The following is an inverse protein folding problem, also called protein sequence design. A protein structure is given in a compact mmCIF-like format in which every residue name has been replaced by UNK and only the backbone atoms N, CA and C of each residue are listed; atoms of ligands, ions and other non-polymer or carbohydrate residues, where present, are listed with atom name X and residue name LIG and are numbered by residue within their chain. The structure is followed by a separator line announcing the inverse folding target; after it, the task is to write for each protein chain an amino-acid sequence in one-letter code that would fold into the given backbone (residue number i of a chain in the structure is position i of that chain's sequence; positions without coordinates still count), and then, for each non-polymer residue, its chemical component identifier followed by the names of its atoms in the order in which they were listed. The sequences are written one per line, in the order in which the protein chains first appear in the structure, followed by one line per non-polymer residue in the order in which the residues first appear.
data_IF_243978902317
#
_entry.id   IF_243978902317
#
_cell.length_a   1.000
_cell.length_b   1.000
_cell.length_c   1.000
_cell.angle_alpha   90.00
_cell.angle_beta   90.00
_cell.angle_gamma   90.00
#
_symmetry.space_group_name_H-M   'P 1'
#
loop_
_entity.id
_entity.type
_entity.pdbx_description
1 polymer ?
#
# COMPACT_ATOMS: atom_id res chain seq x y z
N UNK A 1 1.46 1.93 -22.95
CA UNK A 1 0.05 1.25 -21.84
C UNK A 1 -0.80 1.79 -23.03
N UNK A 2 -1.26 3.28 -23.76
CA UNK A 2 -1.82 3.61 -24.70
C UNK A 2 -1.88 2.48 -25.76
N UNK A 3 -0.76 2.69 -26.26
CA UNK A 3 -0.93 1.72 -27.67
C UNK A 3 -1.17 -0.01 -27.48
N UNK A 4 -1.48 -0.39 -25.90
CA UNK A 4 -2.17 -1.62 -25.51
C UNK A 4 -3.90 -1.61 -25.53
N UNK A 5 -4.35 -0.17 -25.36
CA UNK A 5 -5.74 0.04 -25.74
C UNK A 5 -6.12 0.49 -24.19
N UNK A 6 -5.01 0.76 -23.62
CA UNK A 6 -5.29 1.10 -22.01
C UNK A 6 -5.47 3.02 -21.85
N UNK A 7 -6.77 3.32 -21.45
CA UNK A 7 -7.73 4.57 -21.66
C UNK A 7 -6.51 5.25 -20.29
N UNK A 8 -6.27 6.42 -20.62
CA UNK A 8 -5.40 7.32 -19.15
C UNK A 8 -6.33 7.77 -18.52
N UNK A 9 -7.58 8.10 -18.84
CA UNK A 9 -8.52 9.15 -18.31
C UNK A 9 -9.41 8.41 -16.93
N UNK A 10 -8.97 9.36 -16.00
CA UNK A 10 -9.59 9.32 -14.55
C UNK A 10 -10.87 8.92 -14.39
N UNK A 11 -11.75 8.81 -13.61
CA UNK A 11 -12.73 8.52 -12.74
C UNK A 11 -13.63 8.98 -12.17
N UNK A 12 -12.57 9.99 -11.22
CA UNK A 12 -13.09 10.41 -10.17
C UNK A 12 -12.18 11.21 -9.30
N UNK A 13 -12.47 11.07 -7.90
CA UNK A 13 -11.37 11.09 -7.01
C UNK A 13 -12.21 10.54 -5.79
N UNK A 14 -12.43 8.91 -5.46
CA UNK A 14 -12.70 8.97 -4.55
C UNK A 14 -11.87 8.04 -3.28
N UNK A 15 -10.63 8.15 -3.36
CA UNK A 15 -9.83 7.58 -2.47
C UNK A 15 -8.48 9.03 -2.28
N UNK A 16 -8.27 9.10 -1.46
CA UNK A 16 -6.92 9.70 -0.97
C UNK A 16 -5.90 8.90 -0.47
N UNK A 17 -4.58 8.77 -0.70
CA UNK A 17 -4.00 7.78 -0.43
C UNK A 17 -2.23 8.59 0.09
N UNK A 18 -2.45 8.86 1.37
CA UNK A 18 -0.90 9.51 1.80
C UNK A 18 0.25 8.78 2.44
N UNK A 19 1.11 9.00 1.63
CA UNK A 19 2.65 8.55 1.63
C UNK A 19 2.87 9.77 2.99
N UNK A 20 2.74 9.11 4.54
CA UNK A 20 3.61 10.22 5.36
C UNK A 20 5.00 9.65 6.19
N UNK A 21 5.64 8.72 5.85
CA UNK A 21 7.07 9.06 6.03
C UNK A 21 7.31 7.86 5.55
N UNK A 22 8.92 8.00 4.84
CA UNK A 22 9.84 6.52 4.79
C UNK A 22 10.72 5.76 5.79
N UNK A 23 10.42 6.33 7.24
CA UNK A 23 10.69 5.81 8.41
C UNK A 23 9.89 4.53 8.26
N UNK A 24 11.26 3.30 8.85
CA UNK A 24 10.56 2.21 8.46
C UNK A 24 11.57 1.60 9.17
N UNK A 25 10.79 0.14 10.45
CA UNK A 25 11.85 -0.60 10.82
C UNK A 25 12.41 -1.61 10.45
N UNK A 26 12.01 -1.89 8.81
CA UNK A 26 12.63 -2.64 7.94
C UNK A 26 13.25 -2.46 6.80
N UNK A 27 13.91 -2.82 6.33
CA UNK A 27 14.49 -2.65 4.43
C UNK A 27 14.18 -3.99 3.86
N UNK A 28 13.14 -3.93 3.73
CA UNK A 28 12.04 -5.45 2.69
C UNK A 28 13.06 -5.03 1.07
N UNK A 29 13.67 -6.24 0.70
CA UNK A 29 14.20 -6.48 -0.58
C UNK A 29 13.67 -5.43 -1.81
N UNK A 30 12.10 -6.06 -2.16
CA UNK A 30 10.87 -5.29 -2.98
C UNK A 30 10.36 -4.25 -2.20
N UNK A 31 10.57 -3.00 -1.40
CA UNK A 31 10.51 -2.33 -1.15
C UNK A 31 10.01 -0.79 -2.47
N UNK A 32 9.61 -0.79 -3.14
CA UNK A 32 8.42 0.52 -3.73
C UNK A 32 9.14 1.72 -3.46
N UNK A 33 8.74 1.94 -2.09
CA UNK A 33 8.97 3.16 -0.99
C UNK A 33 10.70 3.33 -1.08
N UNK A 34 11.46 2.81 -0.96
CA UNK A 34 13.00 2.83 -0.59
C UNK A 34 12.88 3.17 0.89
N UNK A 35 11.70 2.68 1.73
CA UNK A 35 11.93 2.70 3.26
C UNK A 35 13.16 1.99 3.87
N UNK A 36 13.32 2.60 4.84
CA UNK A 36 14.05 1.89 5.90
C UNK A 36 14.75 2.33 7.49
N UNK A 37 15.17 2.13 8.28
CA UNK A 37 15.45 2.64 9.61
C UNK A 37 16.17 3.60 9.94
N UNK A 38 17.02 3.89 8.88
CA UNK A 38 17.81 4.84 8.37
C UNK A 38 17.05 6.41 7.49
N UNK A 39 15.85 6.04 7.18
CA UNK A 39 15.00 7.15 6.77
C UNK A 39 14.46 8.23 7.81
N UNK A 40 14.53 9.25 7.54
CA UNK A 40 14.16 10.65 8.27
C UNK A 40 13.04 11.23 7.41
N UNK A 41 12.25 11.12 6.35
CA UNK A 41 11.76 12.01 5.63
C UNK A 41 9.94 11.04 6.03
N UNK A 42 9.42 13.19 6.25
CA UNK A 42 7.96 12.66 7.43
C UNK A 42 7.18 13.89 6.53
N UNK A 43 5.74 13.48 6.57
CA UNK A 43 4.86 14.76 6.41
C UNK A 43 4.96 16.06 7.55
N UNK A 44 5.02 17.02 6.79
CA UNK A 44 4.91 17.60 8.19
C UNK A 44 3.43 18.17 8.78
N UNK A 45 3.28 19.09 10.03
CA UNK A 45 2.09 19.01 9.97
C UNK A 45 0.89 19.81 9.41
N UNK A 46 1.40 20.66 8.70
CA UNK A 46 0.54 21.70 7.29
C UNK A 46 0.19 20.99 6.57
N UNK A 47 0.96 19.86 6.19
CA UNK A 47 0.45 19.35 4.95
C UNK A 47 -0.87 18.22 5.35
N UNK A 48 -0.69 17.89 6.52
CA UNK A 48 -1.44 16.75 6.92
C UNK A 48 -2.49 17.79 7.48
N UNK A 49 -2.47 18.59 8.06
CA UNK A 49 -3.61 19.30 8.20
C UNK A 49 -4.10 19.96 6.83
N UNK A 50 -3.48 20.11 5.67
CA UNK A 50 -3.93 20.23 4.10
C UNK A 50 -4.87 18.99 3.40
N UNK A 51 -4.35 17.76 4.01
CA UNK A 51 -5.02 16.09 3.75
C UNK A 51 -6.30 16.35 4.30
N UNK A 52 -6.56 16.40 5.78
CA UNK A 52 -7.47 16.74 6.43
C UNK A 52 -8.49 17.78 6.10
N UNK A 53 -8.49 18.81 5.82
CA UNK A 53 -8.57 19.68 4.67
C UNK A 53 -9.51 19.53 3.68
N UNK A 54 -8.70 18.87 3.01
CA UNK A 54 -9.42 18.59 1.49
C UNK A 54 -10.52 17.35 1.85
N UNK A 55 -10.43 16.28 3.16
CA UNK A 55 -11.41 15.33 3.28
C UNK A 55 -12.54 16.13 3.59
N UNK A 56 -12.44 17.09 4.57
CA UNK A 56 -13.81 17.56 5.14
C UNK A 56 -14.40 18.34 4.04
N UNK A 57 -13.96 18.94 3.20
CA UNK A 57 -14.48 19.88 2.08
C UNK A 57 -14.89 18.85 0.71
N UNK A 58 -14.66 17.74 0.37
CA UNK A 58 -14.61 17.00 -0.66
C UNK A 58 -14.97 15.80 0.04
N UNK A 59 -16.97 15.42 0.54
CA UNK A 59 -17.65 14.11 1.01
C UNK A 59 -17.34 12.96 -0.21
N UNK A 60 -17.06 13.12 -1.49
CA UNK A 60 -17.04 12.25 -2.65
C UNK A 60 -15.80 11.46 -1.90
N UNK A 61 -14.41 12.11 -1.39
CA UNK A 61 -13.41 11.21 -0.65
C UNK A 61 -13.55 10.49 0.34
N UNK A 62 -14.53 9.50 0.34
CA UNK A 62 -14.59 8.38 0.86
C UNK A 62 -13.88 7.58 1.60
N UNK A 63 -12.27 7.55 0.85
CA UNK A 63 -11.64 6.64 1.59
C UNK A 63 -10.08 7.72 1.56
N UNK A 64 -9.44 7.04 3.06
CA UNK A 64 -8.55 7.95 2.99
C UNK A 64 -7.46 6.26 3.43
N UNK A 65 -6.49 6.48 2.45
CA UNK A 65 -5.22 4.58 2.31
C UNK A 65 -4.36 5.71 3.36
N UNK A 66 -3.53 5.17 4.23
CA UNK A 66 -2.30 6.25 5.03
C UNK A 66 -1.35 4.75 5.06
N UNK A 67 -0.52 5.05 4.00
CA UNK A 67 1.00 4.08 3.39
C UNK A 67 2.09 5.02 3.78
N UNK A 68 2.92 4.16 2.89
CA UNK A 68 4.54 4.75 3.52
C UNK A 68 5.40 3.93 3.61
N UNK A 69 6.55 3.96 4.86
CA UNK A 69 7.39 3.23 5.30
C UNK A 69 6.48 2.08 6.03
N UNK A 70 6.85 2.81 7.23
CA UNK A 70 5.92 2.29 8.29
C UNK A 70 4.66 3.27 8.84
N UNK A 71 4.14 3.92 8.35
CA UNK A 71 3.10 4.86 8.57
C UNK A 71 3.33 4.90 10.37
N UNK A 72 2.71 3.89 11.02
CA UNK A 72 2.88 4.13 12.61
C UNK A 72 3.74 4.98 12.95
N UNK A 73 5.19 4.54 12.24
CA UNK A 73 6.27 5.59 13.63
C UNK A 73 5.75 7.24 13.08
N UNK A 74 4.91 7.96 12.45
CA UNK A 74 5.15 8.84 12.06
C UNK A 74 4.35 9.72 13.28
N UNK A 75 5.25 10.81 14.11
CA UNK A 75 4.04 11.18 15.15
C UNK A 75 3.28 11.53 15.21
N UNK A 76 2.54 12.11 14.20
CA UNK A 76 1.06 12.18 14.19
C UNK A 76 -0.06 11.64 13.43
N UNK A 77 0.45 10.43 13.00
CA UNK A 77 -0.06 9.10 13.04
C UNK A 77 -1.42 9.25 13.28
N UNK A 78 -1.31 8.84 14.82
CA UNK A 78 -2.86 9.06 15.52
C UNK A 78 -3.75 10.57 15.10
N UNK A 79 -3.07 11.80 15.19
CA UNK A 79 -3.88 12.55 14.55
C UNK A 79 -4.68 12.74 12.60
N UNK A 80 -3.56 11.81 12.32
CA UNK A 80 -4.35 12.14 10.88
C UNK A 80 -6.01 11.06 10.98
N UNK A 81 -5.47 9.11 11.73
CA UNK A 81 -6.39 8.75 12.01
C UNK A 81 -7.99 9.35 12.72
N UNK A 82 -7.45 9.53 13.98
CA UNK A 82 -8.49 10.08 14.70
C UNK A 82 -9.57 11.57 13.89
N UNK A 83 -8.51 12.31 12.72
CA UNK A 83 -9.30 13.37 12.28
C UNK A 83 -9.66 13.18 11.06
N UNK A 84 -9.50 12.00 10.25
CA UNK A 84 -10.45 11.35 9.47
C UNK A 84 -11.39 10.78 9.95
N UNK A 85 -11.69 10.04 10.76
CA UNK A 85 -12.90 9.46 11.44
C UNK A 85 -13.35 10.06 12.01
N UNK A 86 -13.48 11.29 12.56
CA UNK A 86 -14.23 12.29 12.56
C UNK A 86 -14.93 13.00 11.80
N UNK A 87 -14.46 12.75 10.16
CA UNK A 87 -14.62 13.22 9.12
C UNK A 87 -15.83 12.16 8.32
N UNK A 88 -16.06 10.98 9.12
CA UNK A 88 -16.88 9.83 8.77
C UNK A 88 -16.25 9.39 7.61
N UNK A 89 -14.41 9.76 7.57
CA UNK A 89 -13.79 9.18 6.44
C UNK A 89 -13.92 7.30 6.79
N UNK A 90 -13.95 6.41 5.50
CA UNK A 90 -13.15 5.50 6.05
C UNK A 90 -11.51 5.20 5.92
N UNK A 91 -11.18 4.52 6.99
CA UNK A 91 -9.39 5.08 7.25
C UNK A 91 -9.17 3.27 6.79
N UNK A 92 -8.41 3.23 6.28
CA UNK A 92 -7.60 2.21 5.49
C UNK A 92 -5.59 2.60 6.12
N UNK A 93 -4.87 1.85 6.66
CA UNK A 93 -3.85 1.50 7.39
C UNK A 93 -3.21 0.49 6.82
N UNK A 94 -2.11 0.94 5.85
CA UNK A 94 -1.05 0.12 5.04
C UNK A 94 -0.04 -0.32 6.44
N UNK A 95 -0.45 -1.37 7.33
CA UNK A 95 0.49 -1.59 8.63
C UNK A 95 1.33 -2.94 8.33
N UNK A 96 2.88 -2.30 8.78
CA UNK A 96 3.68 -3.44 9.16
C UNK A 96 3.96 -4.46 10.25
N UNK A 97 3.20 -5.20 10.20
CA UNK A 97 2.73 -6.36 11.46
C UNK A 97 4.00 -6.14 12.31
N UNK A 98 5.47 -6.26 11.73
CA UNK A 98 6.43 -6.48 13.06
C UNK A 98 6.75 -5.21 13.86
N UNK A 99 6.55 -4.12 13.32
CA UNK A 99 6.21 -2.78 14.27
C UNK A 99 5.17 -2.69 15.64
N UNK A 100 4.15 -3.48 15.65
CA UNK A 100 3.58 -3.43 16.46
C UNK A 100 3.99 -4.30 17.80
N UNK A 101 5.46 -4.98 17.28
CA UNK A 101 6.29 -6.17 18.11
C UNK A 101 7.74 -5.46 19.01
N UNK A 102 8.14 -4.87 17.68
CA UNK A 102 9.43 -4.04 17.83
C UNK A 102 9.12 -2.90 18.07
N UNK A 103 10.38 -2.31 18.90
CA UNK A 103 10.23 -0.69 19.69
C UNK A 103 10.00 0.48 18.75
N UNK A 104 9.43 1.34 19.21
CA UNK A 104 9.54 2.43 17.83
C UNK A 104 11.13 2.66 17.30
N UNK A 105 11.97 2.94 16.23
CA UNK A 105 12.87 3.12 16.30
C UNK A 105 13.85 4.48 16.62
N UNK A 106 13.26 4.91 16.82
CA UNK A 106 13.96 6.78 17.09
C UNK A 106 13.87 6.61 18.88
N UNK A 107 12.19 6.55 19.71
CA UNK A 107 12.11 6.52 20.73
C UNK A 107 12.16 5.88 21.25
N UNK A 108 12.40 4.47 20.92
CA UNK A 108 12.13 2.81 22.01
C UNK A 108 11.07 2.69 22.60
N UNK A 109 9.86 3.66 22.40
CA UNK A 109 8.73 3.09 22.47
C UNK A 109 8.14 2.14 22.25
N UNK A 110 7.38 1.46 22.94
CA UNK A 110 6.47 0.35 22.74
C UNK A 110 5.60 0.71 21.70
N UNK A 111 5.09 -0.09 20.53
CA UNK A 111 3.90 0.05 19.65
C UNK A 111 2.75 -1.35 19.80
N UNK A 112 2.75 -1.67 20.77
CA UNK A 112 2.06 -2.80 21.30
C UNK A 112 0.37 -2.19 21.59
N UNK A 113 0.20 -1.08 21.88
CA UNK A 113 -0.84 -0.24 21.42
C UNK A 113 -1.69 -0.31 20.16
N UNK A 114 -1.02 -0.57 19.01
CA UNK A 114 -1.79 -0.64 17.76
C UNK A 114 -3.20 -0.98 17.64
N UNK A 115 -2.81 -2.47 17.73
CA UNK A 115 -4.36 -3.14 17.50
C UNK A 115 -5.07 -2.74 18.43
N UNK A 116 -5.15 -2.37 19.66
CA UNK A 116 -6.26 -1.45 20.39
C UNK A 116 -6.71 -0.23 19.58
N UNK A 117 -5.58 0.44 19.72
CA UNK A 117 -5.99 1.93 18.70
C UNK A 117 -6.89 1.84 17.61
N UNK A 118 -6.34 0.97 16.66
CA UNK A 118 -7.28 0.23 15.47
C UNK A 118 -8.88 0.24 15.48
N UNK A 119 -8.70 -1.06 16.42
CA UNK A 119 -10.33 -1.64 16.69
C UNK A 119 -11.38 -0.08 17.40
N UNK A 120 -10.57 0.50 18.48
CA UNK A 120 -11.25 1.75 19.15
C UNK A 120 -11.42 2.47 17.53
N UNK A 121 -10.61 2.94 16.74
CA UNK A 121 -10.94 3.74 15.52
C UNK A 121 -11.63 3.05 13.98
N UNK A 122 -12.45 1.79 14.04
CA UNK A 122 -12.55 1.17 13.37
C UNK A 122 -12.08 1.49 11.70
N UNK A 123 -10.66 1.27 12.31
CA UNK A 123 -9.55 1.23 10.89
C UNK A 123 -9.30 -0.18 10.27
N UNK A 124 -10.04 -0.19 8.81
CA UNK A 124 -9.21 -1.19 8.28
C UNK A 124 -7.51 -1.64 7.81
N UNK A 125 -7.26 -2.55 8.12
CA UNK A 125 -6.02 -2.87 8.20
C UNK A 125 -6.05 -4.01 7.03
N UNK A 126 -4.54 -3.41 6.33
CA UNK A 126 -3.98 -4.30 5.24
C UNK A 126 -2.63 -4.11 5.23
N UNK A 127 -2.10 -5.41 5.48
CA UNK A 127 -0.55 -6.24 5.86
C UNK A 127 -0.35 -7.02 4.86
N UNK A 128 1.48 -6.33 4.63
CA UNK A 128 2.32 -7.58 3.77
C UNK A 128 2.56 -8.73 4.75
N UNK A 129 2.17 -9.78 4.32
CA UNK A 129 3.15 -11.20 4.44
C UNK A 129 2.81 -12.01 3.13
N UNK A 130 4.36 -11.59 2.59
CA UNK A 130 4.40 -11.88 1.14
C UNK A 130 4.36 -13.38 1.09
N UNK A 131 4.64 -14.21 1.90
CA UNK A 131 4.16 -16.16 1.69
C UNK A 131 3.93 -16.55 2.91
N UNK A 132 2.80 -17.45 3.25
CA UNK A 132 2.71 -18.45 4.29
C UNK A 132 4.11 -19.10 4.94
N UNK A 133 5.19 -18.95 4.25
CA UNK A 133 6.01 -20.02 4.56
C UNK A 133 7.29 -19.12 4.98
N UNK A 134 7.73 -19.14 6.70
CA UNK A 134 8.87 -18.45 7.04
C UNK A 134 9.71 -18.49 6.35
N UNK A 135 10.16 -18.91 5.89
CA UNK A 135 11.70 -19.08 4.97
C UNK A 135 11.64 -17.56 3.66
N UNK A 136 10.24 -17.83 3.13
CA UNK A 136 10.09 -16.88 1.89
C UNK A 136 9.51 -15.64 2.37
N UNK A 137 9.41 -15.57 3.64
CA UNK A 137 8.57 -13.71 4.42
C UNK A 137 10.16 -13.70 4.45
N UNK A 138 10.82 -14.01 5.45
CA UNK A 138 12.14 -13.46 6.17
C UNK A 138 13.19 -12.94 5.03
N UNK A 139 13.07 -13.69 3.60
CA UNK A 139 14.14 -14.06 2.68
C UNK A 139 13.43 -12.51 1.98
N UNK A 140 12.30 -11.96 2.13
CA UNK A 140 11.94 -10.31 1.62
C UNK A 140 12.16 -9.52 2.45
N UNK A 141 11.61 -9.85 3.54
CA UNK A 141 11.39 -8.51 4.53
C UNK A 141 12.62 -9.02 5.92
N UNK A 142 13.44 -9.35 6.18
CA UNK A 142 14.27 -10.00 6.88
C UNK A 142 13.71 -11.37 7.65
N UNK A 143 15.29 -11.34 8.51
CA UNK A 143 15.07 -12.65 9.60
C UNK A 143 14.00 -12.52 10.61
N UNK A 144 13.29 -13.37 10.76
CA UNK A 144 12.08 -13.12 12.03
C UNK A 144 10.96 -12.16 11.82
N UNK A 145 11.21 -11.89 10.82
CA UNK A 145 9.50 -10.96 10.40
C UNK A 145 8.74 -11.55 10.36
N UNK A 146 8.40 -13.22 9.63
CA UNK A 146 7.25 -13.97 9.65
C UNK A 146 6.59 -14.38 10.91
N UNK A 147 7.56 -14.77 11.75
CA UNK A 147 7.25 -14.87 13.54
C UNK A 147 6.89 -13.94 14.43
N UNK A 148 7.49 -12.50 13.92
CA UNK A 148 6.85 -11.29 14.58
C UNK A 148 5.62 -11.28 13.56
N UNK A 149 5.01 -11.12 12.26
CA UNK A 149 3.84 -11.01 11.70
C UNK A 149 3.21 -11.95 12.50
N UNK A 150 3.29 -13.13 12.59
CA UNK A 150 1.89 -14.14 13.36
C UNK A 150 1.89 -13.70 14.07
N UNK A 151 2.53 -13.54 15.25
CA UNK A 151 2.42 -13.09 16.69
C UNK A 151 1.59 -11.40 16.46
N UNK A 152 1.93 -10.86 15.74
CA UNK A 152 1.02 -9.37 15.60
C UNK A 152 -0.43 -9.45 15.21
N UNK A 153 -0.26 -10.68 14.30
CA UNK A 153 -2.24 -11.05 14.09
C UNK A 153 -2.45 -11.94 15.08
N UNK A 154 -2.33 -12.33 15.92
CA UNK A 154 -2.49 -12.88 16.70
C UNK A 154 -3.50 -11.93 17.83
N UNK A 155 -2.44 -10.62 17.72
CA UNK A 155 -2.64 -9.47 18.67
C UNK A 155 -4.16 -8.32 17.99
N UNK A 156 -4.16 -8.63 16.82
CA UNK A 156 -5.22 -8.10 15.66
C UNK A 156 -6.20 -9.05 15.44
N UNK A 157 -6.28 -10.43 15.88
CA UNK A 157 -7.69 -10.63 15.88
C UNK A 157 -8.55 -11.13 17.15
N UNK A 158 -7.41 -10.86 18.51
CA UNK A 158 -7.75 -10.94 19.80
C UNK A 158 -8.61 -9.38 20.13
N UNK A 159 -8.03 -8.57 18.94
CA UNK A 159 -9.04 -7.50 19.24
C UNK A 159 -10.21 -7.75 17.72
N UNK A 160 -10.36 -8.60 17.31
CA UNK A 160 -11.71 -8.88 16.01
C UNK A 160 -10.67 -8.85 15.06
N UNK A 161 -9.87 -8.32 14.40
CA UNK A 161 -9.59 -7.74 12.97
C UNK A 161 -9.24 -9.42 12.38
N UNK A 162 -10.25 -9.61 11.28
CA UNK A 162 -10.12 -10.81 10.86
C UNK A 162 -10.68 -11.88 11.33
N UNK A 163 -11.84 -11.77 12.06
CA UNK A 163 -12.79 -12.65 12.60
C UNK A 163 -14.02 -12.98 12.20
N UNK A 164 -14.72 -13.77 11.56
CA UNK A 164 -16.05 -13.42 10.84
C UNK A 164 -17.26 -12.95 12.35
N UNK A 165 -17.91 -12.48 11.63
CA UNK A 165 -18.88 -11.43 12.36
C UNK A 165 -18.97 -10.56 12.85
N UNK A 166 -17.45 -9.52 13.03
CA UNK A 166 -16.52 -8.56 13.96
C UNK A 166 -17.05 -7.48 13.32
N UNK A 167 -16.81 -7.16 12.11
CA UNK A 167 -17.05 -6.11 10.78
C UNK A 167 -15.31 -5.58 11.08
N UNK A 168 -14.34 -5.98 11.50
CA UNK A 168 -12.62 -5.47 11.78
C UNK A 168 -12.05 -6.50 10.79
N UNK A 169 -11.97 -5.47 10.02
CA UNK A 169 -10.95 -6.12 8.37
C UNK A 169 -9.74 -6.31 8.79
N UNK A 170 -8.84 -7.23 8.74
CA UNK A 170 -7.69 -7.68 8.07
C UNK A 170 -7.76 -8.34 6.77
N UNK A 171 -6.86 -7.59 5.75
CA UNK A 171 -6.24 -8.05 4.38
C UNK A 171 -4.95 -8.48 4.78
N UNK A 172 -4.50 -9.37 4.10
CA UNK A 172 -2.87 -9.28 3.68
C UNK A 172 -2.57 -9.21 2.13
N UNK A 173 -1.59 -9.12 2.09
CA UNK A 173 -1.03 -8.70 1.05
C UNK A 173 0.33 -9.74 0.42
N UNK A 174 0.26 -10.49 -0.84
CA UNK A 174 1.14 -11.25 -1.38
C UNK A 174 2.14 -11.08 -2.12
N UNK A 175 3.18 -10.65 -2.59
CA UNK A 175 4.56 -10.70 -3.04
C UNK A 175 4.93 -11.80 -3.58
N UNK A 176 4.85 -12.06 -4.96
CA UNK A 176 6.03 -12.99 -5.20
C UNK A 176 7.51 -13.11 -4.92
N UNK A 177 8.24 -13.95 -4.76
CA UNK A 177 9.53 -13.95 -4.32
C UNK A 177 10.25 -13.94 -5.33
N UNK A 178 10.58 -12.92 -6.27
CA UNK A 178 11.40 -12.70 -7.24
C UNK A 178 10.87 -12.27 -8.17
N UNK A 179 11.19 -12.45 -9.62
CA UNK A 179 10.69 -11.37 -10.76
C UNK A 179 9.36 -12.05 -11.61
N UNK A 180 8.45 -12.17 -10.60
CA UNK A 180 7.87 -13.44 -10.81
C UNK A 180 5.98 -12.56 -11.05
N UNK A 181 5.26 -13.26 -11.53
CA UNK A 181 3.64 -13.10 -11.57
C UNK A 181 3.29 -13.75 -10.38
N UNK A 182 2.30 -13.03 -9.67
CA UNK A 182 1.52 -13.97 -8.86
C UNK A 182 0.67 -15.32 -9.09
N UNK A 183 0.60 -15.90 -8.59
CA UNK A 183 -0.64 -17.31 -8.77
C UNK A 183 -1.84 -16.53 -8.60
N UNK A 184 -3.08 -17.09 -9.24
CA UNK A 184 -4.36 -17.39 -8.83
C UNK A 184 -4.51 -16.51 -7.51
N UNK A 185 -5.28 -15.51 -7.21
CA UNK A 185 -5.33 -14.76 -6.09
C UNK A 185 -6.57 -15.97 -5.09
N UNK A 186 -7.96 -16.50 -5.67
CA UNK A 186 -8.42 -17.17 -4.76
C UNK A 186 -8.02 -18.72 -4.48
N UNK A 187 -6.72 -18.93 -5.20
CA UNK A 187 -5.75 -20.47 -4.81
C UNK A 187 -5.08 -19.95 -3.74
N UNK A 188 -4.08 -19.11 -4.06
CA UNK A 188 -3.60 -18.48 -2.94
C UNK A 188 -4.07 -17.98 -1.64
N UNK A 189 -5.13 -17.85 -1.56
CA UNK A 189 -6.02 -16.87 -0.54
C UNK A 189 -6.37 -18.86 0.02
N UNK A 190 -7.17 -19.49 -0.57
CA UNK A 190 -7.14 -20.61 0.00
C UNK A 190 -5.83 -21.00 1.04
N UNK A 191 -4.56 -21.49 0.03
CA UNK A 191 -3.44 -21.77 0.66
C UNK A 191 -2.98 -21.09 2.14
N UNK A 192 -2.62 -19.77 1.86
CA UNK A 192 -3.03 -18.81 3.63
C UNK A 192 -3.83 -19.28 4.56
N UNK A 193 -4.99 -19.10 4.09
CA UNK A 193 -6.23 -19.83 4.48
C UNK A 193 -6.11 -21.00 5.44
N UNK A 194 -5.53 -22.15 5.28
CA UNK A 194 -5.24 -23.39 5.63
C UNK A 194 -3.91 -23.32 6.43
N UNK A 195 -2.63 -22.45 5.57
CA UNK A 195 -1.76 -22.83 6.06
C UNK A 195 -1.27 -21.70 7.57
N UNK A 196 -2.03 -20.86 7.18
CA UNK A 196 -2.16 -19.82 8.35
C UNK A 196 -2.73 -20.04 10.07
N UNK A 197 -4.11 -21.04 9.59
CA UNK A 197 -5.22 -21.11 10.63
C UNK A 197 -4.71 -22.59 10.95
N UNK A 198 -4.58 -23.29 9.83
CA UNK A 198 -4.23 -24.91 10.45
C UNK A 198 -2.89 -24.47 11.55
N UNK A 199 -1.98 -24.25 11.08
CA UNK A 199 -0.44 -24.10 11.73
C UNK A 199 -0.37 -23.33 13.06
N UNK A 200 -0.99 -21.98 12.91
CA UNK A 200 -0.82 -21.13 13.76
C UNK A 200 -2.15 -20.07 14.41
N UNK A 201 -3.00 -20.98 14.03
CA UNK A 201 -3.88 -20.38 14.73
C UNK A 201 -4.83 -18.89 14.22
N UNK A 202 -4.39 -18.67 13.13
CA UNK A 202 -4.63 -16.74 12.89
C UNK A 202 -5.58 -16.83 11.56
N UNK A 203 -6.67 -15.75 11.33
CA UNK A 203 -7.74 -15.46 10.67
C UNK A 203 -7.16 -14.13 10.19
N UNK A 204 -7.57 -14.04 9.04
CA UNK A 204 -7.80 -12.52 8.08
C UNK A 204 -8.51 -12.70 7.16
N UNK A 205 -9.49 -11.31 6.42
CA UNK A 205 -10.65 -11.36 5.43
C UNK A 205 -10.26 -12.12 4.31
N UNK A 206 -9.39 -11.18 3.42
CA UNK A 206 -8.47 -11.23 2.33
C UNK A 206 -7.31 -11.30 1.88
N UNK A 207 -7.10 -12.03 0.72
CA UNK A 207 -5.62 -11.93 0.25
C UNK A 207 -5.83 -10.99 -0.78
N UNK A 208 -4.89 -9.93 -1.05
CA UNK A 208 -4.42 -9.18 -1.90
C UNK A 208 -3.21 -9.77 -2.89
N UNK A 209 -2.63 -10.02 -3.58
CA UNK A 209 -1.93 -10.53 -4.76
C UNK A 209 -1.60 -9.52 -5.58
N UNK A 210 -0.26 -8.86 -4.91
CA UNK A 210 0.47 -7.88 -6.09
C UNK A 210 1.59 -8.55 -6.47
N UNK A 211 1.85 -8.47 -7.47
CA UNK A 211 3.03 -8.06 -8.74
C UNK A 211 3.84 -6.94 -7.92
N UNK A 212 5.11 -7.70 -7.90
CA UNK A 212 6.22 -6.42 -7.38
C UNK A 212 6.74 -5.44 -8.34
N UNK A 213 6.66 -4.21 -8.28
CA UNK A 213 6.72 -3.30 -9.17
C UNK A 213 8.15 -3.38 -9.15
N UNK A 214 9.21 -3.30 -10.53
CA UNK A 214 10.39 -2.69 -10.87
C UNK A 214 10.22 -1.49 -10.86
N UNK A 215 10.47 -0.76 -9.76
CA UNK A 215 10.83 0.30 -9.28
C UNK A 215 11.86 0.59 -8.07
N UNK A 216 12.77 1.76 -7.63
CA UNK A 216 13.13 1.65 -6.06
C UNK A 216 14.57 0.40 -6.07
N UNK A 217 14.43 -0.10 -4.82
CA UNK A 217 15.21 -1.26 -4.20
C UNK A 217 14.82 -2.55 -4.68
N UNK A 218 13.25 -2.82 -5.83
CA UNK A 218 13.48 -3.97 -6.20
C UNK A 218 13.86 -3.93 -8.09
N UNK A 219 14.28 -2.47 -8.60
CA UNK A 219 14.78 -2.38 -9.68
C UNK A 219 16.02 -2.42 -9.48
N UNK A 220 16.44 -2.01 -8.90
CA UNK A 220 18.00 -2.16 -8.46
C UNK A 220 18.53 -3.29 -8.48
N UNK A 221 17.76 -4.38 -7.38
CA UNK A 221 18.02 -5.69 -7.31
C UNK A 221 17.93 -6.90 -8.66
N UNK A 222 16.91 -6.24 -9.37
CA UNK A 222 16.77 -6.28 -10.70
C UNK A 222 17.72 -6.37 -11.56
N UNK A 223 18.45 -4.91 -11.81
CA UNK A 223 19.51 -4.71 -12.54
C UNK A 223 20.77 -5.36 -12.03
N UNK A 224 21.00 -5.39 -11.01
CA UNK A 224 22.31 -5.78 -9.86
C UNK A 224 21.98 -7.82 -10.83
N UNK A 225 21.12 -8.07 -10.91
CA UNK A 225 20.82 -10.05 -11.54
C UNK A 225 21.08 -9.91 -13.24
N UNK A 226 21.17 -8.54 -13.25
CA UNK A 226 20.54 -8.60 -15.47
C UNK A 226 19.43 -9.17 -15.80
N UNK A 227 18.28 -9.00 -14.96
CA UNK A 227 16.97 -9.45 -15.10
C UNK A 227 16.11 -8.41 -15.45
N UNK A 228 16.05 -7.16 -15.03
CA UNK A 228 15.30 -5.54 -15.34
C UNK A 228 14.85 -5.49 -16.69
N UNK A 229 15.43 -5.81 -17.20
CA UNK A 229 14.66 -5.70 -18.95
C UNK A 229 13.56 -7.43 -19.45
N UNK A 230 14.32 -8.63 -18.57
CA UNK A 230 13.56 -10.01 -18.92
C UNK A 230 12.33 -9.67 -18.26
N UNK A 231 12.37 -8.96 -17.46
CA UNK A 231 10.94 -8.91 -15.97
C UNK A 231 9.87 -7.90 -16.75
N UNK A 232 10.47 -6.71 -17.13
CA UNK A 232 10.13 -5.42 -18.21
C UNK A 232 9.00 -6.39 -18.80
N UNK A 233 10.00 -7.16 -20.15
CA UNK A 233 9.60 -7.54 -20.88
C UNK A 233 8.48 -8.97 -20.80
N UNK A 234 8.38 -9.28 -19.45
CA UNK A 234 6.87 -9.95 -18.92
C UNK A 234 6.05 -9.68 -18.68
N UNK A 235 6.27 -8.79 -18.13
CA UNK A 235 5.07 -7.48 -17.79
C UNK A 235 4.32 -7.22 -18.75
N UNK A 236 5.02 -6.58 -19.50
CA UNK A 236 4.46 -6.16 -21.21
C UNK A 236 3.74 -7.26 -21.88
N UNK A 237 4.50 -8.19 -22.16
CA UNK A 237 3.60 -9.53 -22.53
C UNK A 237 2.53 -10.27 -22.20
N UNK A 238 2.35 -9.73 -20.61
CA UNK A 238 1.11 -10.48 -19.90
C UNK A 238 -0.06 -9.36 -19.95
N UNK A 239 0.05 -7.95 -20.41
CA UNK A 239 -1.07 -7.03 -20.57
C UNK A 239 -1.75 -7.27 -20.89
N UNK A 240 -2.95 -6.93 -19.68
CA UNK A 240 -4.35 -7.31 -20.02
C UNK A 240 -5.36 -6.05 -19.99
N UNK A 241 -5.72 -5.45 -20.76
CA UNK A 241 -6.36 -4.06 -21.12
C UNK A 241 -7.25 -4.04 -19.89
N UNK A 242 -8.72 -5.22 -20.13
CA UNK A 242 -9.18 -5.60 -19.00
C UNK A 242 -8.98 -5.09 -17.83
N UNK A 243 -7.61 -5.49 -17.21
CA UNK A 243 -7.65 -5.31 -16.11
C UNK A 243 -7.48 -3.84 -15.38
N UNK A 244 -6.74 -3.09 -16.69
CA UNK A 244 -6.33 -1.55 -16.57
C UNK A 244 -7.24 -0.46 -16.27
N UNK A 245 -9.04 -1.30 -16.70
CA UNK A 245 -10.36 -0.61 -16.38
C UNK A 245 -10.50 -0.57 -14.65
N UNK A 246 -9.85 -1.40 -13.57
CA UNK A 246 -10.23 -1.31 -12.39
C UNK A 246 -9.23 -0.52 -11.52
N UNK A 247 -7.59 -0.53 -12.34
CA UNK A 247 -6.74 0.00 -11.13
C UNK A 247 -6.77 1.41 -10.61
N UNK A 248 -6.63 1.46 -9.26
CA UNK A 248 -7.24 2.67 -8.26
C UNK A 248 -6.67 3.98 -8.68
N UNK A 249 -5.74 3.71 -9.93
CA UNK A 249 -5.25 5.27 -9.82
C UNK A 249 -6.49 5.90 -10.76
N UNK A 250 -7.22 5.19 -11.32
CA UNK A 250 -8.23 5.64 -12.15
C UNK A 250 -9.20 6.77 -10.92
N UNK A 251 -8.93 6.16 -9.90
CA UNK A 251 -10.32 7.25 -8.73
C UNK A 251 -9.47 7.11 -7.34
N UNK A 252 -7.91 7.53 -7.84
CA UNK A 252 -6.88 7.58 -5.92
C UNK A 252 -6.21 8.61 -6.30
N UNK A 253 -5.91 9.25 -5.64
CA UNK A 253 -5.09 10.55 -5.89
C UNK A 253 -3.76 10.22 -4.40
N UNK A 254 -2.23 9.95 -4.82
CA UNK A 254 -1.63 9.77 -3.78
C UNK A 254 -0.72 11.05 -3.70
N UNK A 255 -0.60 11.66 -1.91
CA UNK A 255 0.09 12.90 -1.54
C UNK A 255 1.24 12.32 -1.18
N UNK A 256 2.35 12.64 -2.07
CA UNK A 256 3.96 12.49 -1.51
C UNK A 256 4.18 13.56 0.19
N UNK A 257 4.64 13.47 0.48
CA UNK A 257 5.63 13.80 1.87
C UNK A 257 5.59 15.51 1.79
N UNK A 258 5.84 15.81 0.68
CA UNK A 258 5.91 17.33 0.29
C UNK A 258 4.79 17.91 -0.23
N UNK A 259 3.72 17.12 -0.10
CA UNK A 259 2.46 17.30 -0.34
C UNK A 259 1.60 17.51 -1.83
N UNK A 260 2.92 16.96 -2.64
CA UNK A 260 2.73 16.76 -4.63
C UNK A 260 2.05 15.54 -4.21
N UNK A 261 1.26 15.91 -5.67
CA UNK A 261 0.41 14.76 -6.14
C UNK A 261 0.42 13.84 -6.69
N UNK A 262 0.40 12.81 -7.26
CA UNK A 262 0.43 12.04 -8.25
C UNK A 262 -0.84 10.75 -8.20
N UNK A 263 -0.96 10.41 -9.58
CA UNK A 263 -2.03 9.10 -10.13
C UNK A 263 -1.71 7.86 -8.99
N UNK A 264 -0.41 7.58 -8.57
CA UNK A 264 -0.67 6.79 -7.60
C UNK A 264 1.14 6.53 -6.75
N UNK A 265 1.23 5.80 -5.64
CA UNK A 265 2.79 5.76 -4.85
C UNK A 265 3.58 5.32 -6.03
N UNK A 266 3.04 4.16 -6.41
CA UNK A 266 4.30 3.95 -7.61
C UNK A 266 5.09 5.21 -8.62
N UNK A 267 3.85 5.95 -9.29
CA UNK A 267 4.01 7.43 -9.56
C UNK A 267 5.14 8.36 -9.01
N UNK A 268 4.58 8.14 -7.66
CA UNK A 268 5.57 9.36 -6.67
C UNK A 268 6.95 9.01 -6.92
N UNK A 269 7.01 7.41 -6.38
CA UNK A 269 8.66 6.83 -6.01
C UNK A 269 9.41 7.13 -7.89
N UNK A 270 8.83 7.22 -8.60
CA UNK A 270 9.30 8.14 -9.94
C UNK A 270 9.60 9.49 -10.01
N UNK A 271 8.70 9.96 -9.46
CA UNK A 271 8.66 11.67 -9.76
C UNK A 271 7.84 12.15 -10.60
N UNK A 272 7.06 11.17 -11.02
CA UNK A 272 5.89 11.80 -12.23
C UNK A 272 4.57 11.91 -11.42
N UNK A 273 4.46 13.23 -11.18
CA UNK A 273 3.71 14.33 -10.03
C UNK A 273 2.28 14.30 -11.76
N UNK A 274 1.10 14.57 -11.24
CA UNK A 274 -0.10 14.60 -12.47
C UNK A 274 0.26 15.86 -12.72
N UNK A 275 0.07 15.90 -13.77
CA UNK A 275 0.65 16.97 -15.15
C UNK A 275 -0.73 18.15 -14.89
N UNK A 276 -0.74 19.06 -14.53
CA UNK A 276 -1.76 20.50 -14.27
C UNK A 276 -0.55 21.93 -14.75
N UNK A 277 -1.41 22.43 -15.56
CA UNK A 277 -1.07 24.04 -15.55
C UNK A 277 -0.05 24.58 -14.36
N UNK A 278 -0.30 24.12 -12.89
CA UNK A 278 0.73 24.34 -12.31
C UNK A 278 1.09 23.10 -11.34
N UNK A 279 1.81 22.98 -10.77
CA UNK A 279 2.44 21.80 -10.11
C UNK A 279 1.48 21.23 -8.84
N UNK A 280 0.78 19.83 -9.09
CA UNK A 280 -0.28 19.45 -8.66
C UNK A 280 -0.17 19.34 -6.89
N UNK A 281 -0.56 20.16 -6.05
CA UNK A 281 -0.29 19.82 -4.57
C UNK A 281 -1.56 19.75 -4.04
N UNK A 282 -1.94 19.12 -2.41
CA UNK A 282 -2.77 19.19 -1.66
C UNK A 282 -2.95 20.49 -0.84
N UNK A 283 -2.21 21.53 -1.18
CA UNK A 283 -2.08 22.67 -0.75
C UNK A 283 -3.12 23.33 -1.15
N UNK A 284 -3.18 23.41 -3.21
CA UNK A 284 -3.88 23.55 -4.15
C UNK A 284 -4.77 22.58 -4.84
N UNK A 285 -5.68 21.82 -3.45
CA UNK A 285 -6.55 20.54 -3.97
C UNK A 285 -7.76 21.34 -5.33
N UNK A 286 -7.20 20.58 -6.33
CA UNK A 286 -8.45 21.65 -7.25
C UNK A 286 -9.07 19.91 -7.83
N UNK A 287 -10.72 19.55 -6.91
CA UNK A 287 -11.19 18.21 -7.30
C UNK A 287 -12.06 17.94 -8.68
N UNK A 288 -11.99 19.15 -9.25
CA UNK A 288 -12.73 19.11 -11.00
C UNK A 288 -11.59 18.93 -12.15
N UNK A 289 -9.94 19.47 -11.74
CA UNK A 289 -8.96 19.41 -12.31
C UNK A 289 -8.61 17.75 -12.49
N UNK A 290 -8.64 17.63 -11.36
CA UNK A 290 -7.91 16.31 -10.84
C UNK A 290 -8.65 14.91 -11.58
N UNK A 291 -10.08 14.91 -11.55
CA UNK A 291 -11.54 14.26 -11.97
C UNK A 291 -10.77 14.55 -13.65
N UNK A 292 -10.56 14.98 -14.36
CA UNK A 292 -10.07 15.28 -15.66
C UNK A 292 -8.96 14.97 -16.00
N UNK A 293 -8.16 14.85 -14.95
CA UNK A 293 -6.50 14.08 -15.17
C UNK A 293 -6.30 13.07 -16.14
N UNK A 294 -5.06 13.28 -16.99
CA UNK A 294 -5.17 12.18 -17.69
C UNK A 294 -3.78 11.08 -16.82
N UNK A 295 -4.03 10.20 -16.64
CA UNK A 295 -3.18 9.23 -15.75
C UNK A 295 -1.63 8.95 -16.47
N UNK A 296 -0.61 9.81 -15.92
CA UNK A 296 0.70 9.48 -16.36
C UNK A 296 0.91 8.04 -16.33
N UNK A 297 1.41 7.64 -17.38
CA UNK A 297 1.90 5.75 -17.52
C UNK A 297 3.48 5.61 -17.91
N UNK A 298 3.82 5.08 -17.40
CA UNK A 298 5.43 4.28 -17.30
C UNK A 298 5.40 2.70 -17.20
N UNK A 299 6.62 2.27 -17.73
CA UNK A 299 6.42 1.25 -18.19
C UNK A 299 6.61 -0.04 -16.64
N UNK A 300 6.41 0.56 -15.28
CA UNK A 300 5.89 -0.18 -14.25
C UNK A 300 4.22 -0.22 -14.14
N UNK A 301 3.76 0.56 -14.72
CA UNK A 301 2.46 0.40 -15.13
C UNK A 301 1.74 -1.07 -15.88
N UNK A 302 3.24 -1.81 -16.32
CA UNK A 302 2.45 -3.33 -17.16
C UNK A 302 2.31 -4.00 -15.53
N UNK A 303 3.25 -3.85 -14.20
CA UNK A 303 2.86 -4.60 -13.08
C UNK A 303 1.64 -4.30 -12.55
N UNK A 304 0.64 -3.70 -12.77
CA UNK A 304 -0.17 -2.89 -12.41
C UNK A 304 -1.54 -4.14 -13.45
N UNK A 305 -1.07 -3.93 -14.87
CA UNK A 305 -1.89 -4.12 -15.88
C UNK A 305 -1.53 -6.27 -16.03
N UNK A 306 -0.64 -6.36 -16.16
CA UNK A 306 -0.32 -7.91 -16.22
C UNK A 306 -1.15 -8.85 -15.79
N UNK A 307 -1.45 -9.87 -16.60
CA UNK A 307 -2.69 -11.43 -15.94
C UNK A 307 -4.23 -10.70 -15.56
N UNK A 308 -4.13 -11.00 -14.58
CA UNK A 308 -5.26 -10.90 -13.94
C UNK A 308 -5.47 -9.25 -13.33
N UNK A 309 -4.93 -8.69 -13.29
CA UNK A 309 -4.08 -7.23 -12.82
C UNK A 309 -3.55 -7.22 -11.49
N UNK A 310 -2.68 -6.50 -11.18
CA UNK A 310 -2.81 -6.15 -9.69
C UNK A 310 -2.45 -4.76 -9.44
N UNK A 311 -3.53 -4.24 -8.58
CA UNK A 311 -3.94 -3.04 -8.13
C UNK A 311 -3.71 -3.00 -6.72
N UNK A 312 -3.42 -2.02 -5.26
CA UNK A 312 -3.70 -1.62 -4.00
C UNK A 312 -4.69 -2.49 -3.48
N UNK A 313 -5.66 -3.03 -4.13
CA UNK A 313 -6.63 -4.16 -3.82
C UNK A 313 -6.38 -5.22 -4.14
N UNK A 314 -5.83 -6.06 -4.82
CA UNK A 314 -5.04 -7.55 -4.94
C UNK A 314 -5.71 -7.35 -6.81
N UNK A 315 -6.15 -8.50 -7.43
CA UNK A 315 -6.62 -8.30 -9.14
C UNK A 315 -7.75 -7.68 -9.55
N UNK A 316 -7.76 -6.98 -10.58
CA UNK A 316 -8.58 -6.39 -11.22
C UNK A 316 -9.48 -6.53 -12.27
N UNK A 317 -9.93 -8.48 -12.15
CA UNK A 317 -10.58 -8.80 -13.04
C UNK A 317 -10.92 -10.11 -12.80
#
# INVERSE_FOLDING_TARGET
MEEFGVDPSATGVDTLQVNITRLCNQACSHCHVDASPSRREMMDSATIDACLGVLGRHSEIAVLDITGGAPELHPEFMRLVTGARALDTHVIVRHNLTVTLDPHPISGKSMRWLPAFFARHDVEVVSSLPHYQPYLTDRQRGIGSFEKSIESMRLLNAEGFGVPGTGRRLNLVHNPVGPYLPADQCSLERDYRRALGDQYGVTFNRLFALTNMPVKRFADQLTALGAHEEYLGRLASACNPAAALNVMCRSMVSVGIEGTLYDCDFNQMLGLAIETERPASIHDFDAEQLERRRIRFADHCFGCTAGAGSSCGGTTT
#
